data_IF_596243537899
#
_entry.id   IF_596243537899
#
_cell.length_a   1.000
_cell.length_b   1.000
_cell.length_c   1.000
_cell.angle_alpha   90.00
_cell.angle_beta   90.00
_cell.angle_gamma   90.00
#
_symmetry.space_group_name_H-M   'P 1'
#
loop_
_entity.id
_entity.type
_entity.pdbx_description
1 polymer ?
#
# COMPACT_ATOMS: atom_id res chain seq x y z
N UNK A 1 2.32 -4.06 -7.27
CA UNK A 1 2.62 -3.16 -7.70
C UNK A 1 3.67 -2.85 -6.91
N UNK A 2 5.28 -2.01 -6.66
CA UNK A 2 5.61 -1.43 -6.04
C UNK A 2 5.52 0.33 -6.02
N UNK A 3 5.77 1.02 -4.64
CA UNK A 3 5.88 2.50 -5.12
C UNK A 3 6.64 2.79 -4.03
N UNK A 4 7.70 3.57 -5.31
CA UNK A 4 9.33 3.48 -4.94
C UNK A 4 9.97 4.73 -4.67
N UNK A 5 10.26 5.27 -3.25
CA UNK A 5 10.86 6.89 -3.91
C UNK A 5 12.30 6.76 -4.57
N UNK A 6 12.62 7.96 -5.38
CA UNK A 6 13.86 8.03 -5.60
C UNK A 6 15.22 7.78 -5.06
N UNK A 7 14.76 8.33 -3.49
CA UNK A 7 16.07 8.71 -2.57
C UNK A 7 16.43 7.33 -2.24
N UNK A 8 17.44 6.89 -2.47
CA UNK A 8 18.09 5.35 -2.29
C UNK A 8 18.09 5.71 -0.42
N UNK A 9 17.53 5.24 0.32
CA UNK A 9 17.03 5.04 1.54
C UNK A 9 16.77 4.01 1.83
N UNK A 10 17.20 3.28 3.50
CA UNK A 10 16.55 2.10 3.52
C UNK A 10 15.21 2.16 4.72
N UNK A 11 15.08 3.29 5.41
CA UNK A 11 14.03 3.94 6.05
C UNK A 11 13.24 5.51 5.04
N UNK A 12 12.17 6.11 5.51
CA UNK A 12 11.98 7.32 4.89
C UNK A 12 12.68 8.08 6.07
N UNK A 13 12.27 7.98 7.09
CA UNK A 13 12.72 8.97 8.32
C UNK A 13 14.65 8.96 7.98
N UNK A 14 15.13 8.25 7.54
CA UNK A 14 16.51 8.37 7.10
C UNK A 14 16.85 9.54 5.99
N UNK A 15 15.89 9.97 5.27
CA UNK A 15 15.83 11.09 4.48
C UNK A 15 16.01 12.60 5.08
N UNK A 16 17.30 12.81 5.40
CA UNK A 16 17.45 13.83 6.33
C UNK A 16 17.06 15.42 6.31
N UNK A 17 16.99 15.60 5.48
CA UNK A 17 16.43 16.96 4.65
C UNK A 17 14.33 16.67 4.74
N UNK A 18 14.05 17.62 6.11
CA UNK A 18 13.09 17.19 6.31
C UNK A 18 11.81 17.76 4.92
N UNK A 19 11.61 18.70 4.63
CA UNK A 19 10.88 19.03 3.23
C UNK A 19 10.64 17.98 2.38
N UNK A 20 11.81 17.16 1.97
CA UNK A 20 12.88 16.51 0.94
C UNK A 20 11.23 15.13 1.52
N UNK A 21 12.11 14.53 2.30
CA UNK A 21 11.15 13.53 3.21
C UNK A 21 9.44 13.45 3.15
N UNK A 22 9.08 14.78 3.89
CA UNK A 22 7.52 14.74 3.54
C UNK A 22 6.75 14.93 2.22
N UNK A 23 7.69 15.68 1.35
CA UNK A 23 7.03 15.29 -0.09
C UNK A 23 7.19 14.43 -0.89
N UNK A 24 7.99 13.50 -0.48
CA UNK A 24 8.36 12.46 -0.34
C UNK A 24 7.22 11.29 -0.16
N UNK A 25 7.00 11.32 1.30
CA UNK A 25 5.80 10.34 2.19
C UNK A 25 4.53 11.12 1.44
N UNK A 26 3.95 12.29 0.54
CA UNK A 26 2.89 12.72 0.62
C UNK A 26 2.49 12.76 -0.67
N UNK A 27 3.79 11.81 -1.83
CA UNK A 27 3.44 11.65 -3.35
C UNK A 27 3.20 10.61 -3.17
N UNK A 28 3.96 9.78 -2.37
CA UNK A 28 3.89 8.54 -2.17
C UNK A 28 2.10 7.41 -1.49
N UNK A 29 1.89 8.67 -0.50
CA UNK A 29 0.24 8.32 -0.73
C UNK A 29 -0.47 8.89 -1.76
N UNK A 30 -0.33 9.83 -2.48
CA UNK A 30 -0.83 10.64 -3.48
C UNK A 30 -1.12 9.24 -4.81
N UNK A 31 0.33 8.53 -4.98
CA UNK A 31 0.19 7.40 -5.87
C UNK A 31 -0.54 5.87 -4.87
N UNK A 32 -0.67 5.99 -3.83
CA UNK A 32 -1.79 5.24 -3.23
C UNK A 32 -3.01 5.22 -2.99
N UNK A 33 -3.64 6.70 -2.85
CA UNK A 33 -5.17 7.34 -3.15
C UNK A 33 -5.02 6.93 -4.94
N UNK A 34 -4.51 7.21 -5.75
CA UNK A 34 -4.44 7.30 -7.06
C UNK A 34 -4.99 6.39 -7.21
N UNK A 35 -4.36 4.91 -6.68
CA UNK A 35 -4.80 3.56 -6.94
C UNK A 35 -5.67 2.88 -6.24
N UNK A 36 -6.22 3.61 -5.12
CA UNK A 36 -7.88 3.45 -4.40
C UNK A 36 -8.76 3.70 -5.22
N UNK A 37 -8.64 4.80 -6.24
CA UNK A 37 -9.86 5.62 -6.58
C UNK A 37 -9.65 4.71 -8.22
N UNK A 38 -8.51 4.17 -8.77
CA UNK A 38 -8.58 2.90 -9.72
C UNK A 38 -9.15 1.97 -10.03
N UNK A 39 -9.08 1.13 -8.74
CA UNK A 39 -9.87 0.18 -8.07
C UNK A 39 -10.89 0.16 -7.87
N UNK A 40 -11.48 1.21 -6.92
CA UNK A 40 -12.99 1.44 -6.62
C UNK A 40 -13.81 1.69 -8.14
N UNK A 41 -13.38 2.17 -9.24
CA UNK A 41 -13.89 2.52 -10.50
C UNK A 41 -13.84 1.19 -11.46
N UNK A 42 -13.22 0.70 -11.14
CA UNK A 42 -12.43 -0.41 -12.32
C UNK A 42 -12.95 -1.87 -11.76
N UNK A 43 -13.31 -2.02 -10.21
CA UNK A 43 -13.20 -3.21 -9.55
C UNK A 43 -15.06 -3.29 -9.42
N UNK A 44 -15.91 -2.01 -9.33
CA UNK A 44 -16.70 -1.34 -8.45
C UNK A 44 -16.72 -1.91 -6.93
N UNK A 45 -15.82 -1.38 -6.50
CA UNK A 45 -15.97 -1.76 -5.04
C UNK A 45 -15.93 -3.32 -4.32
N UNK A 46 -15.61 -4.41 -5.54
CA UNK A 46 -15.33 -5.50 -5.28
C UNK A 46 -13.91 -5.90 -4.97
N UNK A 47 -12.78 -4.65 -5.02
CA UNK A 47 -11.47 -5.23 -4.72
C UNK A 47 -11.31 -3.68 -3.63
N UNK A 48 -10.56 -4.48 -2.25
CA UNK A 48 -9.97 -3.29 -1.55
C UNK A 48 -8.38 -3.36 -1.87
N UNK A 49 -7.66 -2.88 -1.03
CA UNK A 49 -6.35 -3.27 -0.98
C UNK A 49 -5.13 -3.47 0.02
N UNK A 50 -4.12 -3.92 0.39
CA UNK A 50 -3.31 -4.19 1.12
C UNK A 50 -2.13 -3.72 1.19
N UNK A 51 -1.41 -2.68 1.56
CA UNK A 51 -0.39 -1.97 1.12
C UNK A 51 0.78 -2.39 2.52
N UNK A 52 2.36 -2.59 2.16
CA UNK A 52 3.13 -2.74 3.34
C UNK A 52 4.50 -2.21 2.87
N UNK A 53 5.15 -1.57 4.20
CA UNK A 53 6.68 -1.11 4.38
C UNK A 53 7.47 -2.20 5.14
N UNK A 54 8.44 -2.30 5.25
CA UNK A 54 9.59 -3.31 5.79
C UNK A 54 10.34 -1.81 5.68
N UNK A 55 10.39 -0.80 7.18
CA UNK A 55 11.16 0.19 6.93
C UNK A 55 12.23 -0.29 8.44
N UNK A 56 13.11 -0.27 7.88
CA UNK A 56 14.61 -0.98 8.16
C UNK A 56 16.02 -0.52 8.38
N UNK A 57 17.26 -0.22 9.57
CA UNK A 57 17.83 0.34 8.80
C UNK A 57 19.02 -0.12 8.28
N UNK A 58 19.01 -1.22 8.67
CA UNK A 58 19.89 -2.56 8.13
C UNK A 58 19.27 -3.20 6.55
N UNK A 59 18.30 -2.33 5.76
CA UNK A 59 17.93 -2.03 4.38
C UNK A 59 18.48 -1.83 3.49
N UNK A 60 18.28 -1.91 2.32
CA UNK A 60 18.64 -1.27 1.02
C UNK A 60 18.39 0.40 0.93
N UNK A 61 16.27 -0.45 0.07
CA UNK A 61 16.17 0.93 0.01
C UNK A 61 14.53 0.14 0.30
N UNK A 62 13.89 1.36 1.29
CA UNK A 62 11.93 1.50 0.64
C UNK A 62 11.89 1.33 -0.05
N UNK A 63 10.45 0.52 0.15
CA UNK A 63 9.47 0.60 -1.10
C UNK A 63 8.04 0.41 -0.45
N UNK A 64 7.16 0.72 -0.93
CA UNK A 64 5.28 0.44 -0.54
C UNK A 64 5.46 -1.12 -1.67
N UNK A 65 4.95 -2.09 -0.64
CA UNK A 65 4.09 -3.54 -1.89
C UNK A 65 2.54 -2.63 -1.71
N UNK A 66 2.02 -2.48 -3.16
CA UNK A 66 0.14 -2.23 -3.39
C UNK A 66 -0.20 -3.67 -3.69
N UNK A 67 -0.77 -4.70 -2.88
CA UNK A 67 -1.88 -5.48 -3.44
C UNK A 67 -3.08 -5.34 -3.18
N UNK A 68 -3.83 -5.03 -4.59
CA UNK A 68 -5.36 -5.27 -4.71
C UNK A 68 -5.85 -6.86 -3.81
N UNK A 69 -6.84 -6.90 -3.73
CA UNK A 69 -7.30 -8.07 -2.84
C UNK A 69 -8.91 -7.81 -3.00
N UNK A 70 -9.58 -9.30 -3.04
CA UNK A 70 -11.08 -9.26 -2.83
C UNK A 70 -11.38 -8.26 -1.37
N UNK A 71 -12.51 -7.46 -1.30
CA UNK A 71 -12.90 -6.75 -0.60
C UNK A 71 -13.31 -7.58 0.55
N UNK A 72 -14.08 -8.42 0.51
CA UNK A 72 -15.10 -9.47 1.21
C UNK A 72 -13.89 -9.64 2.43
N UNK A 73 -12.45 -10.26 2.07
CA UNK A 73 -11.59 -10.61 2.95
C UNK A 73 -11.21 -9.30 3.97
N UNK A 74 -11.39 -8.32 3.43
CA UNK A 74 -11.07 -7.09 4.38
C UNK A 74 -12.25 -6.46 5.20
N UNK A 75 -13.55 -6.77 4.62
CA UNK A 75 -14.85 -6.55 5.29
C UNK A 75 -14.94 -7.50 6.71
N UNK A 76 -14.56 -8.71 6.10
CA UNK A 76 -14.58 -10.07 7.29
C UNK A 76 -13.73 -10.11 8.16
N UNK A 77 -12.57 -9.12 8.32
CA UNK A 77 -11.40 -8.86 8.97
C UNK A 77 -10.32 -9.82 8.57
N UNK A 78 -10.60 -10.63 8.10
CA UNK A 78 -9.37 -12.14 7.71
C UNK A 78 -7.61 -11.27 7.11
N UNK A 79 -7.64 -10.26 6.61
CA UNK A 79 -6.65 -9.62 6.50
C UNK A 79 -6.21 -9.07 7.43
N UNK A 80 -6.44 -8.83 8.68
CA UNK A 80 -5.83 -8.29 9.69
C UNK A 80 -5.82 -9.42 10.78
N UNK A 81 -6.70 -10.58 10.76
CA UNK A 81 -6.22 -11.21 11.83
C UNK A 81 -5.42 -12.29 11.15
N UNK A 82 -5.16 -12.61 10.06
CA UNK A 82 -4.05 -13.57 8.96
C UNK A 82 -2.46 -12.78 9.26
N UNK A 83 -2.58 -11.49 9.45
CA UNK A 83 -1.32 -11.29 9.66
C UNK A 83 -1.25 -11.23 11.19
N UNK A 84 -1.50 -11.11 12.29
CA UNK A 84 -1.56 -10.84 13.61
C UNK A 84 -1.48 -12.41 13.61
N UNK A 85 -1.95 -13.83 13.14
CA UNK A 85 -1.91 -15.23 13.70
C UNK A 85 -0.47 -15.43 13.03
N UNK A 86 -0.20 -14.85 11.69
CA UNK A 86 1.18 -15.36 11.06
C UNK A 86 2.44 -14.59 11.57
N UNK A 87 2.40 -13.25 12.45
CA UNK A 87 3.13 -12.82 13.42
C UNK A 87 3.30 -14.02 14.62
N UNK A 88 1.98 -14.10 15.41
CA UNK A 88 2.31 -15.30 16.21
C UNK A 88 2.99 -16.23 16.15
N UNK A 89 2.64 -16.70 14.89
CA UNK A 89 3.24 -18.82 14.68
C UNK A 89 4.88 -18.42 14.96
N UNK A 90 5.47 -17.17 14.46
CA UNK A 90 6.54 -16.70 13.89
C UNK A 90 7.01 -16.40 15.07
N UNK A 91 6.21 -16.13 16.11
CA UNK A 91 7.23 -15.58 17.37
C UNK A 91 7.48 -14.02 17.60
N UNK A 92 7.17 -12.95 16.48
CA UNK A 92 7.16 -11.66 16.32
C UNK A 92 6.49 -10.97 17.03
N UNK A 93 6.84 -9.58 17.39
CA UNK A 93 5.78 -8.52 18.49
C UNK A 93 4.42 -8.84 17.79
N UNK A 94 3.83 -7.96 18.73
CA UNK A 94 2.65 -7.75 18.77
C UNK A 94 2.31 -6.72 17.85
N UNK A 95 1.49 -6.90 16.58
CA UNK A 95 0.84 -5.74 15.96
C UNK A 95 0.54 -4.37 17.19
N UNK A 96 0.76 -2.97 16.72
CA UNK A 96 0.64 -2.15 17.49
C UNK A 96 0.21 -0.61 16.68
N UNK A 97 -0.66 0.65 17.08
CA UNK A 97 -1.22 1.46 16.61
C UNK A 97 0.22 2.78 16.12
N UNK A 98 0.02 3.12 15.17
CA UNK A 98 0.81 3.96 14.50
C UNK A 98 1.73 5.20 15.63
N UNK A 99 2.54 5.36 16.15
CA UNK A 99 2.76 6.35 17.12
C UNK A 99 1.93 7.48 16.78
N UNK A 100 1.31 8.60 17.57
CA UNK A 100 0.71 9.76 17.48
C UNK A 100 1.74 11.10 17.35
N UNK A 101 2.68 10.91 16.22
CA UNK A 101 3.07 11.81 15.65
C UNK A 101 2.93 12.86 14.84
N UNK A 102 3.16 14.07 15.29
CA UNK A 102 3.06 15.34 14.12
C UNK A 102 3.01 15.29 12.71
N UNK A 103 4.91 14.18 12.31
CA UNK A 103 5.20 13.67 10.99
C UNK A 103 4.97 12.55 11.21
N UNK A 104 4.31 11.79 10.51
CA UNK A 104 4.24 10.21 10.14
C UNK A 104 5.04 9.87 9.18
N UNK A 105 5.68 10.71 8.41
CA UNK A 105 7.01 10.00 7.84
C UNK A 105 8.72 9.72 8.71
N UNK A 106 8.22 9.90 10.03
CA UNK A 106 9.52 10.10 10.88
C UNK A 106 8.89 9.02 12.03
N UNK A 107 8.27 8.48 11.88
CA UNK A 107 8.04 7.29 12.68
C UNK A 107 9.29 6.16 13.24
N UNK A 108 9.67 6.58 14.62
CA UNK A 108 10.57 6.03 14.92
C UNK A 108 10.81 4.23 15.14
N UNK A 109 12.34 4.07 15.19
CA UNK A 109 13.04 2.33 15.28
C UNK A 109 12.13 1.87 13.34
N UNK A 110 12.93 0.82 13.71
CA UNK A 110 12.83 -0.51 12.81
C UNK A 110 11.37 -0.96 12.87
N UNK A 111 10.50 -1.05 12.24
CA UNK A 111 8.95 -1.89 11.62
C UNK A 111 8.48 -2.53 10.46
N UNK A 112 7.60 -3.04 10.74
CA UNK A 112 6.63 -3.90 9.16
C UNK A 112 5.57 -2.63 9.67
N UNK A 113 5.15 -1.74 8.62
CA UNK A 113 3.98 -1.10 8.60
C UNK A 113 3.19 -1.55 7.28
N UNK A 114 1.74 -1.93 8.10
CA UNK A 114 0.63 -2.40 7.04
C UNK A 114 -0.70 -1.36 6.93
N UNK A 115 -1.27 -1.52 6.07
CA UNK A 115 -2.12 -0.23 5.59
C UNK A 115 -3.55 -1.61 5.13
N UNK A 116 -4.87 -1.45 5.20
CA UNK A 116 -5.46 -1.83 5.03
C UNK A 116 -6.75 -1.45 4.65
N UNK A 117 -6.82 -0.81 3.32
CA UNK A 117 -8.05 0.02 2.72
C UNK A 117 -9.33 -0.78 2.21
N UNK A 118 -10.70 -0.87 3.27
CA UNK A 118 -11.77 -1.32 2.36
C UNK A 118 -12.38 -0.23 1.61
N UNK A 119 -12.93 -0.45 0.62
CA UNK A 119 -13.55 0.44 -0.49
C UNK A 119 -15.00 0.86 0.04
N UNK A 120 -15.10 1.90 -0.10
CA UNK A 120 -16.73 2.69 0.27
C UNK A 120 -18.20 1.51 -0.01
N UNK A 121 -18.85 0.83 0.69
CA UNK A 121 -19.88 0.64 0.15
C UNK A 121 -20.49 1.48 -1.28
N UNK A 122 -21.10 0.84 -2.01
CA UNK A 122 -21.72 1.48 -2.98
C UNK A 122 -23.34 2.34 -2.33
N UNK A 123 -23.43 3.41 -2.03
CA UNK A 123 -24.45 3.93 -1.57
C UNK A 123 -24.40 5.77 -2.29
N UNK A 124 -25.23 5.40 -3.80
CA UNK A 124 -26.17 6.70 -3.95
C UNK A 124 -25.27 7.90 -4.59
N UNK A 125 -25.26 7.69 -6.23
CA UNK A 125 -25.27 9.29 -6.96
C UNK A 125 -26.06 9.96 -5.87
N UNK A 126 -25.39 10.87 -5.70
CA UNK A 126 -25.74 12.26 -5.29
C UNK A 126 -25.36 13.09 -6.24
N UNK A 127 -26.65 13.23 -7.30
CA UNK A 127 -26.84 14.42 -7.99
C UNK A 127 -25.92 15.80 -7.36
N UNK A 128 -24.59 16.46 -8.08
CA UNK A 128 -24.18 17.14 -7.69
C UNK A 128 -25.23 18.56 -7.84
N UNK A 129 -26.03 19.40 -6.76
CA UNK A 129 -26.69 20.63 -7.37
C UNK A 129 -25.04 21.31 -7.77
N UNK A 130 -25.68 22.70 -8.89
CA UNK A 130 -25.04 23.03 -9.29
C UNK A 130 -24.54 23.97 -8.40
N UNK A 131 -23.99 24.32 -7.77
CA UNK A 131 -22.84 25.71 -7.58
C UNK A 131 -21.16 25.93 -7.74
N UNK A 132 -21.61 27.04 -8.58
CA UNK A 132 -20.20 27.88 -8.87
C UNK A 132 -18.83 27.69 -9.75
N UNK A 133 -18.75 28.38 -10.73
CA UNK A 133 -17.91 28.18 -11.72
C UNK A 133 -16.88 28.38 -10.89
N UNK A 134 -15.48 27.37 -11.13
CA UNK A 134 -14.30 27.96 -11.06
C UNK A 134 -13.63 26.49 -11.26
N UNK A 135 -12.72 26.49 -12.99
CA UNK A 135 -12.37 24.62 -13.23
C UNK A 135 -10.79 24.84 -12.86
N UNK A 136 -11.63 23.88 -11.88
CA UNK A 136 -10.63 23.11 -11.28
C UNK A 136 -10.68 21.60 -11.71
N UNK A 137 -9.53 20.44 -12.05
CA UNK A 137 -9.84 19.09 -12.52
C UNK A 137 -10.86 18.48 -10.92
N UNK A 138 -11.29 18.06 -11.43
CA UNK A 138 -12.28 17.47 -10.18
C UNK A 138 -11.45 16.05 -9.88
N UNK A 139 -10.22 16.24 -8.63
CA UNK A 139 -9.85 15.09 -8.43
C UNK A 139 -10.56 14.19 -7.20
N UNK A 140 -10.65 12.78 -7.90
CA UNK A 140 -11.73 11.75 -7.44
C UNK A 140 -11.20 11.42 -6.11
N UNK A 141 -11.46 12.01 -5.00
CA UNK A 141 -11.38 11.26 -3.64
C UNK A 141 -12.01 10.26 -3.57
N UNK A 142 -11.03 9.30 -3.50
CA UNK A 142 -11.14 7.50 -3.45
C UNK A 142 -12.39 7.59 -1.78
N UNK A 143 -13.77 7.54 -2.41
CA UNK A 143 -14.06 6.95 -0.78
C UNK A 143 -13.88 5.50 -0.18
N UNK A 144 -13.74 5.13 1.23
CA UNK A 144 -13.21 4.37 1.93
C UNK A 144 -12.31 4.71 2.92
N UNK A 145 -12.40 3.62 3.82
CA UNK A 145 -11.84 3.59 4.91
C UNK A 145 -10.52 2.73 4.93
N UNK A 146 -9.00 2.82 6.25
CA UNK A 146 -8.08 2.52 6.41
C UNK A 146 -7.52 2.67 7.42
N UNK A 147 -7.12 1.27 7.63
CA UNK A 147 -6.13 0.70 8.61
C UNK A 147 -5.20 0.49 8.82
N UNK A 148 -4.15 0.93 9.78
CA UNK A 148 -2.96 1.12 9.79
C UNK A 148 -2.10 0.19 11.15
N UNK A 149 -1.35 -0.48 10.41
CA UNK A 149 -0.92 -1.78 11.58
C UNK A 149 0.60 -1.08 11.62
N UNK A 150 1.69 -1.68 12.83
CA UNK A 150 2.98 -1.53 13.22
C UNK A 150 3.44 -3.16 13.88
N UNK A 151 4.11 -3.52 13.46
CA UNK A 151 4.95 -4.49 14.29
C UNK A 151 6.37 -3.89 14.26
N UNK A 152 6.88 -3.55 15.65
CA UNK A 152 8.13 -2.87 15.95
C UNK A 152 9.26 -4.59 15.27
N UNK A 153 10.16 -4.32 14.77
CA UNK A 153 11.02 -4.77 13.95
C UNK A 153 13.06 -4.99 15.26
N UNK A 154 12.32 -5.30 16.31
CA UNK A 154 13.73 -5.47 17.13
C UNK A 154 14.74 -5.80 16.90
N UNK A 155 16.06 -5.70 17.47
CA UNK A 155 17.40 -5.84 17.24
C UNK A 155 17.45 -7.20 17.27
N UNK A 156 17.04 -8.13 18.11
CA UNK A 156 16.38 -9.11 18.79
C UNK A 156 16.05 -10.54 17.83
N UNK A 157 15.56 -10.15 16.97
CA UNK A 157 15.55 -11.30 15.57
C UNK A 157 15.41 -11.09 14.19
N UNK A 158 15.35 -12.04 13.74
CA UNK A 158 15.46 -11.89 12.04
C UNK A 158 14.13 -11.97 11.51
N UNK A 159 13.59 -11.00 10.86
CA UNK A 159 12.63 -10.55 10.27
C UNK A 159 12.87 -11.06 8.93
N UNK A 160 11.54 -11.86 8.53
CA UNK A 160 11.80 -12.22 7.00
C UNK A 160 10.98 -11.30 6.10
N UNK A 161 11.83 -10.34 5.30
CA UNK A 161 11.34 -9.48 4.23
C UNK A 161 10.32 -9.69 3.19
N UNK A 162 9.94 -11.36 3.04
CA UNK A 162 9.17 -11.66 2.58
C UNK A 162 7.79 -11.56 3.56
N UNK A 163 7.77 -11.28 4.61
CA UNK A 163 6.65 -11.83 5.16
C UNK A 163 4.95 -11.49 4.70
N UNK A 164 4.82 -9.96 4.42
CA UNK A 164 3.67 -9.38 3.72
C UNK A 164 3.50 -10.53 2.68
N UNK A 165 4.05 -11.06 1.73
CA UNK A 165 3.31 -11.51 0.73
C UNK A 165 3.38 -13.05 0.80
N UNK A 166 4.18 -13.51 2.31
CA UNK A 166 3.71 -15.00 2.30
C UNK A 166 2.36 -14.87 3.31
N UNK A 167 2.13 -13.87 3.77
CA UNK A 167 0.77 -14.16 4.78
C UNK A 167 -0.37 -14.02 3.71
N UNK A 168 -0.20 -13.07 2.75
CA UNK A 168 -1.00 -12.90 1.63
C UNK A 168 -1.18 -13.74 1.09
N UNK A 169 -0.18 -14.57 0.29
CA UNK A 169 -0.28 -15.76 -0.53
C UNK A 169 -1.35 -16.96 0.18
N UNK A 170 -0.61 -17.47 1.75
CA UNK A 170 -1.33 -17.66 2.06
C UNK A 170 -3.11 -17.91 2.31
N UNK A 171 -3.34 -16.29 2.79
CA UNK A 171 -4.89 -16.03 3.03
C UNK A 171 -5.25 -16.27 1.77
N UNK A 172 -4.94 -15.90 0.32
CA UNK A 172 -5.55 -15.80 -0.92
C UNK A 172 -5.45 -17.69 -1.66
N UNK A 173 -5.22 -18.80 -0.98
CA UNK A 173 -4.65 -19.93 -1.41
C UNK A 173 -4.05 -20.48 -2.63
N UNK A 174 -2.41 -19.11 -2.56
CA UNK A 174 -1.60 -18.88 -3.31
C UNK A 174 -0.11 -18.77 -3.08
N UNK A 175 -0.06 -20.60 -2.29
CA UNK A 175 1.35 -20.89 -1.28
C UNK A 175 2.18 -21.24 -2.45
N UNK A 176 1.43 -22.02 -3.74
CA UNK A 176 2.31 -22.29 -4.99
C UNK A 176 2.98 -21.12 -5.77
N UNK A 177 2.99 -20.06 -5.58
CA UNK A 177 3.23 -18.93 -5.92
C UNK A 177 4.01 -18.09 -4.90
N UNK A 178 4.43 -18.27 -3.68
CA UNK A 178 5.28 -18.15 -2.72
C UNK A 178 6.45 -17.95 -3.13
N UNK A 179 7.54 -18.46 -3.78
CA UNK A 179 8.52 -18.10 -4.37
C UNK A 179 8.66 -17.29 -5.77
N UNK A 180 9.16 -16.12 -5.86
CA UNK A 180 8.60 -15.73 -6.48
C UNK A 180 9.74 -15.78 -7.67
N UNK A 181 10.63 -16.57 -7.24
CA UNK A 181 11.50 -17.25 -8.93
C UNK A 181 10.48 -18.31 -9.44
N UNK A 182 9.48 -18.69 -8.83
CA UNK A 182 8.32 -19.57 -9.98
C UNK A 182 7.62 -18.93 -10.57
N UNK A 183 7.92 -17.45 -10.15
CA UNK A 183 6.40 -16.59 -11.36
C UNK A 183 7.24 -15.74 -12.22
N UNK A 184 8.79 -16.06 -12.67
CA UNK A 184 9.58 -15.42 -13.61
C UNK A 184 8.28 -14.98 -14.83
N UNK A 185 8.25 -14.35 -15.07
CA UNK A 185 7.11 -13.60 -16.79
C UNK A 185 8.63 -13.66 -17.67
N UNK A 186 8.10 -13.77 -18.87
CA UNK A 186 9.12 -13.42 -19.95
C UNK A 186 9.01 -11.80 -20.02
N UNK A 187 10.34 -11.37 -20.46
CA UNK A 187 10.66 -9.52 -20.97
C UNK A 187 9.06 -9.06 -21.55
N UNK A 188 9.14 -10.14 -22.83
CA UNK A 188 7.37 -9.85 -23.67
C UNK A 188 6.37 -9.54 -22.91
N UNK A 189 5.95 -10.45 -21.62
CA UNK A 189 5.18 -10.54 -20.98
C UNK A 189 5.30 -9.17 -19.57
N UNK A 190 6.19 -9.02 -19.25
CA UNK A 190 6.69 -7.99 -18.11
C UNK A 190 6.03 -6.71 -18.94
N UNK A 191 6.67 -6.45 -20.05
CA UNK A 191 6.34 -5.47 -21.15
C UNK A 191 4.55 -5.10 -21.38
N UNK A 192 4.53 -6.23 -21.63
CA UNK A 192 2.90 -6.22 -22.13
C UNK A 192 1.57 -5.95 -20.76
N UNK A 193 2.23 -6.48 -19.58
CA UNK A 193 1.60 -6.12 -18.32
C UNK A 193 2.05 -4.68 -18.12
N UNK A 194 2.75 -4.28 -18.01
CA UNK A 194 3.19 -2.71 -17.64
C UNK A 194 2.31 -1.76 -19.11
N UNK A 195 2.51 -2.02 -20.09
CA UNK A 195 1.56 -1.25 -20.78
C UNK A 195 0.05 -1.05 -20.82
N UNK A 196 -0.85 -2.50 -20.54
CA UNK A 196 -1.65 -2.57 -20.00
C UNK A 196 -2.17 -1.91 -18.86
N UNK A 197 -1.30 -1.84 -17.40
CA UNK A 197 -1.13 -0.74 -16.48
C UNK A 197 -0.84 0.28 -16.75
N UNK A 198 -0.45 0.49 -17.80
CA UNK A 198 -0.18 2.79 -17.72
C UNK A 198 -1.48 2.66 -18.18
N UNK A 199 -2.11 1.95 -19.35
CA UNK A 199 -3.03 2.39 -19.56
C UNK A 199 -4.41 2.58 -18.86
N UNK A 200 -4.31 1.72 -18.02
CA UNK A 200 -5.54 1.45 -16.88
C UNK A 200 -5.31 2.46 -16.06
N UNK A 201 -4.11 2.99 -15.40
CA UNK A 201 -4.05 3.65 -14.71
C UNK A 201 -3.83 5.26 -14.88
N UNK A 202 -3.75 5.60 -16.23
CA UNK A 202 -4.18 6.73 -17.02
C UNK A 202 -4.79 7.92 -16.55
N UNK A 203 -6.03 7.62 -16.51
CA UNK A 203 -7.08 8.55 -16.10
C UNK A 203 -6.54 9.22 -14.62
N UNK A 204 -6.05 8.19 -13.93
CA UNK A 204 -5.55 8.24 -12.18
C UNK A 204 -4.40 8.60 -12.13
N UNK A 205 -3.82 9.01 -13.08
CA UNK A 205 -1.96 9.44 -12.89
C UNK A 205 -1.78 10.83 -12.62
N UNK A 206 -1.77 11.30 -11.36
CA UNK A 206 -1.66 12.85 -11.23
C UNK A 206 -0.09 13.20 -11.88
N UNK A 207 0.37 12.27 -12.44
CA UNK A 207 2.09 13.24 -12.64
C UNK A 207 1.72 13.29 -14.00
N UNK A 208 1.08 13.23 -14.66
CA UNK A 208 1.05 13.95 -16.20
C UNK A 208 0.63 15.37 -16.53
N UNK A 209 0.09 15.53 -15.49
CA UNK A 209 -0.19 16.58 -15.37
C UNK A 209 0.95 18.12 -14.80
N UNK A 210 1.84 17.48 -14.46
CA UNK A 210 3.10 18.23 -13.86
C UNK A 210 4.47 18.77 -15.19
#
# INVERSE_FOLDING_TARGET
MLIIPFTHTPTLSSITDQTARQSTYTEMHRYRSALHAMLQQRSNGALGAVTWEVSRGTGIHIHWQFLPVPADLIKRGLVDAAFKVEAENLNYPKFERPSATADPSSEPGDFFRLWIWEPAAETETTNPEPEGSDGTAATTKATGTEKTLLLPLGAEFRFDIQFGRRVMAKLMELENRMNWRDGVQSQEEEEADAAAFKEAFKEFDFSLQE
#
